data_IF_717375665436
#
_entry.id   IF_717375665436
#
_cell.length_a   1.000
_cell.length_b   1.000
_cell.length_c   1.000
_cell.angle_alpha   90.00
_cell.angle_beta   90.00
_cell.angle_gamma   90.00
#
_symmetry.space_group_name_H-M   'P 1'
#
loop_
_entity.id
_entity.type
_entity.pdbx_description
1 polymer ?
#
# COMPACT_ATOMS: atom_id res chain seq x y z
N UNK A 1 -5.11 -18.71 -11.62
CA UNK A 1 -4.61 -18.02 -10.40
C UNK A 1 -5.70 -16.76 -10.64
N UNK A 2 -6.21 -16.48 -9.08
CA UNK A 2 -6.54 -15.75 -8.58
C UNK A 2 -5.46 -14.61 -8.06
N UNK A 3 -5.92 -13.15 -8.49
CA UNK A 3 -5.45 -11.80 -8.17
C UNK A 3 -6.38 -11.30 -7.43
N UNK A 4 -6.08 -10.93 -6.26
CA UNK A 4 -6.51 -9.70 -5.04
C UNK A 4 -6.12 -8.24 -5.08
N UNK A 5 -6.68 -7.14 -5.91
CA UNK A 5 -6.32 -6.25 -6.15
C UNK A 5 -7.44 -5.24 -5.09
N UNK A 6 -6.75 -4.29 -4.25
CA UNK A 6 -7.89 -3.10 -3.95
C UNK A 6 -7.39 -1.72 -4.24
N UNK A 7 -8.37 -1.05 -5.14
CA UNK A 7 -8.24 -0.06 -5.43
C UNK A 7 -8.18 0.92 -4.26
N UNK A 8 -7.52 1.81 -4.47
CA UNK A 8 -7.83 3.45 -2.79
C UNK A 8 -7.46 4.95 -3.88
N UNK A 9 -8.23 5.11 -3.67
CA UNK A 9 -8.03 6.93 -4.28
C UNK A 9 -7.83 7.95 -2.45
N UNK A 10 -7.21 8.74 -2.94
CA UNK A 10 -7.14 9.31 -1.53
C UNK A 10 -5.81 10.59 -1.80
N UNK A 11 -6.29 11.83 -1.58
CA UNK A 11 -5.26 13.03 -1.86
C UNK A 11 -4.45 13.40 -2.87
N UNK A 12 -5.20 13.22 -4.12
CA UNK A 12 -5.20 13.12 -5.77
C UNK A 12 -4.34 11.96 -5.90
N UNK A 13 -4.04 10.74 -5.75
CA UNK A 13 -3.56 9.72 -5.83
C UNK A 13 -4.45 8.81 -6.17
N UNK A 14 -4.11 7.76 -7.03
CA UNK A 14 -4.81 6.25 -7.24
C UNK A 14 -4.01 5.20 -7.21
N UNK A 15 -3.88 4.96 -5.71
CA UNK A 15 -3.46 2.93 -5.70
C UNK A 15 -3.84 1.51 -5.41
N UNK A 16 -3.29 1.14 -6.06
CA UNK A 16 -3.36 -0.45 -5.81
C UNK A 16 -2.77 -1.32 -4.97
N UNK A 17 -3.59 -1.89 -3.98
CA UNK A 17 -3.30 -2.17 -3.32
C UNK A 17 -3.02 -3.61 -3.16
N UNK A 18 -1.71 -4.39 -2.93
CA UNK A 18 -1.14 -5.92 -3.48
C UNK A 18 -1.01 -6.71 -1.91
N UNK A 19 -1.91 -7.40 -1.12
CA UNK A 19 -1.74 -8.04 -0.27
C UNK A 19 -1.00 -9.09 -0.10
N UNK A 20 0.18 -9.60 0.35
CA UNK A 20 0.68 -10.58 0.17
C UNK A 20 0.08 -11.89 0.60
N UNK A 21 -0.86 -11.53 1.83
CA UNK A 21 -1.89 -12.26 2.52
C UNK A 21 -2.78 -13.09 1.66
N UNK A 22 -3.10 -12.04 0.88
CA UNK A 22 -4.10 -12.58 -0.23
C UNK A 22 -3.90 -13.10 -1.43
N UNK A 23 -3.03 -13.08 -1.94
CA UNK A 23 -2.55 -13.78 -3.19
C UNK A 23 -1.11 -14.57 -2.64
N UNK A 24 -1.08 -15.61 -3.62
CA UNK A 24 -0.10 -16.51 -3.88
C UNK A 24 1.11 -16.70 -4.50
N UNK A 25 1.08 -15.56 -5.16
CA UNK A 25 2.81 -15.28 -6.00
C UNK A 25 3.24 -13.51 -5.62
N UNK A 26 4.64 -13.79 -5.88
CA UNK A 26 4.97 -12.78 -5.45
C UNK A 26 5.31 -11.07 -6.94
N UNK A 27 5.15 -10.18 -6.33
CA UNK A 27 5.48 -9.01 -7.12
C UNK A 27 6.54 -8.77 -7.34
N UNK A 28 6.73 -8.37 -9.03
CA UNK A 28 8.31 -8.55 -9.54
C UNK A 28 8.08 -6.93 -10.22
N UNK A 29 9.07 -6.62 -10.82
CA UNK A 29 8.84 -4.90 -11.28
C UNK A 29 7.94 -5.22 -12.69
N UNK A 30 8.23 -6.35 -13.02
CA UNK A 30 7.11 -6.59 -14.72
C UNK A 30 5.54 -6.43 -14.49
N UNK A 31 5.43 -7.37 -12.79
CA UNK A 31 4.09 -7.65 -12.48
C UNK A 31 3.09 -6.07 -12.63
N UNK A 32 4.41 -5.37 -11.42
CA UNK A 32 3.64 -3.75 -10.98
C UNK A 32 3.90 -2.64 -12.62
N UNK A 33 4.82 -3.17 -13.53
CA UNK A 33 4.46 -2.02 -14.53
C UNK A 33 3.33 -2.62 -15.25
N UNK A 34 2.84 -3.67 -15.38
CA UNK A 34 1.14 -4.30 -15.77
C UNK A 34 0.40 -3.75 -15.16
N UNK A 35 0.35 -4.23 -14.10
CA UNK A 35 -0.68 -3.72 -13.60
C UNK A 35 -0.82 -2.20 -13.32
N UNK A 36 0.04 -1.39 -12.88
CA UNK A 36 -0.04 0.03 -13.15
C UNK A 36 -0.58 1.04 -14.89
N UNK A 37 -0.22 -0.17 -15.89
CA UNK A 37 -0.26 0.40 -17.06
C UNK A 37 -1.70 1.33 -17.54
N UNK A 38 -1.83 1.79 -17.74
CA UNK A 38 -3.32 2.32 -18.31
C UNK A 38 -3.59 2.12 -19.35
N UNK A 39 -3.41 1.20 -20.39
CA UNK A 39 -3.80 0.56 -21.43
C UNK A 39 -4.55 -0.96 -20.87
N UNK A 40 -3.27 -1.65 -20.65
CA UNK A 40 -2.84 -3.30 -20.35
C UNK A 40 -3.57 -3.55 -19.25
N UNK A 41 -3.71 -2.48 -17.87
CA UNK A 41 -3.89 -2.84 -16.55
C UNK A 41 -4.57 -1.88 -16.06
N UNK A 42 -4.63 -1.84 -14.53
CA UNK A 42 -5.99 -1.22 -14.35
C UNK A 42 -5.86 0.39 -13.92
N UNK A 43 -4.37 0.69 -14.29
CA UNK A 43 -3.78 2.04 -14.16
C UNK A 43 -3.82 2.71 -13.02
N UNK A 44 -2.49 3.03 -12.55
CA UNK A 44 -2.32 3.61 -11.41
C UNK A 44 -1.23 4.33 -11.07
N UNK A 45 -1.21 5.19 -9.58
CA UNK A 45 0.33 5.69 -9.75
C UNK A 45 1.37 4.74 -8.54
N UNK A 46 0.76 4.01 -8.71
CA UNK A 46 1.68 2.88 -7.68
C UNK A 46 1.01 2.17 -7.15
N UNK A 47 1.84 0.94 -6.68
CA UNK A 47 1.49 -0.71 -6.07
C UNK A 47 1.87 -0.10 -4.46
N UNK A 48 0.83 -0.40 -3.57
CA UNK A 48 1.44 -0.59 -1.95
C UNK A 48 1.18 -1.66 -1.78
N UNK A 49 2.31 -2.19 -1.13
CA UNK A 49 2.27 -3.80 -0.99
C UNK A 49 2.54 -4.38 0.55
N UNK A 50 1.52 -4.97 0.74
CA UNK A 50 1.51 -5.37 2.22
C UNK A 50 0.40 -5.38 2.81
N UNK A 51 -0.06 -5.88 4.43
CA UNK A 51 1.55 -5.60 4.91
C UNK A 51 2.17 -7.28 4.88
N UNK A 52 3.48 -6.33 5.12
CA UNK A 52 4.11 -7.88 4.82
C UNK A 52 4.87 -7.74 6.30
N UNK A 53 4.54 -9.03 7.33
CA UNK A 53 5.24 -9.06 8.71
C UNK A 53 6.19 -9.88 8.57
N UNK A 54 6.73 -8.68 9.87
CA UNK A 54 8.32 -9.33 10.08
C UNK A 54 8.34 -8.48 11.69
N UNK A 55 9.33 -9.68 12.18
CA UNK A 55 9.48 -9.71 13.61
C UNK A 55 9.50 -8.12 14.10
N UNK A 56 9.89 -6.83 13.73
CA UNK A 56 9.52 -5.71 14.04
C UNK A 56 7.91 -4.99 13.99
N UNK A 57 7.48 -5.84 12.99
CA UNK A 57 5.83 -5.44 12.81
C UNK A 57 5.79 -5.46 11.48
N UNK A 58 4.25 -4.97 11.15
CA UNK A 58 4.19 -4.57 9.69
C UNK A 58 4.82 -3.73 8.70
N UNK A 59 5.28 -4.05 7.64
CA UNK A 59 6.45 -3.65 6.63
C UNK A 59 4.83 -3.23 5.48
N UNK A 60 5.26 -1.78 4.70
CA UNK A 60 4.61 -1.67 3.25
C UNK A 60 6.10 -1.11 2.21
N UNK A 61 5.42 -1.90 1.53
CA UNK A 61 6.66 -1.59 0.42
C UNK A 61 5.57 -0.76 -0.71
N UNK A 62 6.52 0.33 -1.55
CA UNK A 62 5.58 1.34 -2.18
C UNK A 62 6.27 0.78 -3.80
N UNK A 63 5.45 0.64 -4.55
CA UNK A 63 6.15 0.57 -5.72
C UNK A 63 5.65 1.72 -6.81
N UNK A 64 6.62 2.65 -7.65
CA UNK A 64 6.34 3.08 -8.76
C UNK A 64 5.59 2.51 -9.96
N UNK A 65 4.99 3.51 -11.07
CA UNK A 65 4.51 2.64 -11.87
C UNK A 65 5.48 1.90 -12.60
N UNK A 66 6.65 2.11 -12.59
CA UNK A 66 7.94 1.80 -14.11
C UNK A 66 8.32 0.93 -13.48
N UNK A 67 7.58 -0.17 -11.81
CA UNK A 67 8.49 -1.03 -11.16
C UNK A 67 9.63 -0.94 -10.38
N UNK A 68 10.11 0.27 -10.30
CA UNK A 68 11.08 0.83 -8.99
C UNK A 68 10.44 0.96 -8.17
N UNK A 69 11.37 0.77 -6.67
CA UNK A 69 10.58 0.72 -5.64
C UNK A 69 11.24 2.36 -5.05
N UNK A 70 9.70 2.78 -4.86
CA UNK A 70 10.11 4.37 -4.29
C UNK A 70 10.18 4.14 -2.43
N UNK A 71 11.17 5.19 -2.24
CA UNK A 71 11.44 5.62 -0.98
C UNK A 71 10.52 5.90 0.04
N UNK A 72 9.65 6.66 -0.18
CA UNK A 72 8.76 6.91 0.29
C UNK A 72 7.95 7.90 -0.46
N UNK A 73 6.19 7.47 -0.34
CA UNK A 73 5.23 8.44 -0.65
C UNK A 73 4.39 8.47 0.63
N UNK A 74 4.38 9.72 1.46
CA UNK A 74 3.34 10.18 2.31
C UNK A 74 1.99 9.58 2.04
N UNK A 75 1.67 9.93 0.98
CA UNK A 75 0.29 9.77 0.68
C UNK A 75 0.10 8.41 0.52
N UNK A 76 0.78 7.48 -0.03
CA UNK A 76 1.02 5.99 -0.34
C UNK A 76 0.77 5.22 0.90
N UNK A 77 1.45 5.84 2.18
CA UNK A 77 1.66 5.48 3.64
C UNK A 77 0.20 5.81 4.49
N UNK A 78 -0.44 7.11 4.13
CA UNK A 78 -1.36 7.86 4.92
C UNK A 78 -2.78 6.17 3.81
N UNK A 79 -2.81 6.31 2.84
CA UNK A 79 -3.86 5.51 2.26
C UNK A 79 -3.63 3.79 2.60
N UNK A 80 -2.84 3.30 2.74
CA UNK A 80 -2.45 2.21 3.33
C UNK A 80 -2.54 1.45 4.74
N UNK A 81 -2.15 3.00 5.68
CA UNK A 81 -2.85 2.74 7.01
C UNK A 81 -4.34 2.95 6.79
N UNK A 82 -5.40 3.55 5.65
CA UNK A 82 -6.85 3.08 5.37
C UNK A 82 -7.12 1.68 5.26
N UNK A 83 -6.18 1.19 4.65
CA UNK A 83 -6.30 -0.45 4.02
C UNK A 83 -6.22 -1.35 5.04
N UNK A 84 -5.28 -0.94 6.11
CA UNK A 84 -5.30 -2.15 7.05
C UNK A 84 -6.26 -1.81 8.05
N UNK A 85 -7.16 -0.24 8.48
CA UNK A 85 -7.87 -0.82 9.18
C UNK A 85 -9.40 -0.98 8.20
N UNK A 86 -9.51 -0.77 7.06
CA UNK A 86 -10.79 -1.43 6.45
C UNK A 86 -10.27 -3.08 6.28
N UNK A 87 -9.38 -3.55 6.26
CA UNK A 87 -9.29 -4.93 6.11
C UNK A 87 -9.23 -5.92 7.15
N UNK A 88 -9.12 -4.98 8.85
CA UNK A 88 -8.87 -5.48 10.02
C UNK A 88 -7.58 -5.77 10.54
N UNK A 89 -6.50 -5.58 9.82
CA UNK A 89 -5.16 -5.85 10.31
C UNK A 89 -5.09 -4.75 11.56
N UNK A 90 -5.42 -4.02 11.98
CA UNK A 90 -5.26 -2.95 12.97
C UNK A 90 -6.57 -2.71 13.55
N UNK A 91 -6.83 -2.67 14.79
CA UNK A 91 -8.14 -1.97 15.71
C UNK A 91 -7.66 -0.94 16.43
N UNK A 92 -6.19 -0.32 17.26
CA UNK A 92 -5.81 0.46 17.81
C UNK A 92 -5.63 1.74 17.02
N UNK A 93 -6.10 2.73 17.69
CA UNK A 93 -6.01 4.17 17.02
C UNK A 93 -4.64 4.16 17.12
N UNK A 94 -3.40 3.80 17.30
CA UNK A 94 -2.18 4.21 16.84
C UNK A 94 -1.45 2.97 16.77
N UNK A 95 -0.82 2.84 15.77
CA UNK A 95 0.23 2.00 15.29
C UNK A 95 1.07 2.27 14.71
N UNK A 96 2.49 1.25 14.50
CA UNK A 96 3.88 1.61 13.88
C UNK A 96 3.72 1.30 12.65
N UNK A 97 3.83 2.14 11.53
CA UNK A 97 4.14 1.07 10.30
C UNK A 97 5.73 1.06 9.60
N UNK A 98 6.31 0.12 9.20
CA UNK A 98 7.78 0.37 8.53
C UNK A 98 7.73 0.33 7.30
N UNK A 99 8.51 1.49 7.16
CA UNK A 99 8.45 1.44 5.11
C UNK A 99 10.01 1.88 4.87
N UNK A 100 10.28 2.23 3.57
CA UNK A 100 11.62 2.18 3.49
C UNK A 100 12.42 3.14 3.78
N UNK A 101 11.69 4.09 4.54
CA UNK A 101 12.63 5.14 5.26
C UNK A 101 12.47 5.10 7.03
N UNK A 102 11.78 4.08 7.11
CA UNK A 102 12.12 2.83 8.29
C UNK A 102 10.36 3.64 9.28
N UNK A 103 10.41 3.48 10.59
CA UNK A 103 9.06 3.42 11.37
C UNK A 103 8.21 4.47 11.15
N UNK A 104 7.15 4.76 10.93
CA UNK A 104 5.98 6.15 10.82
C UNK A 104 4.89 5.67 11.97
N UNK A 105 4.53 6.53 12.92
CA UNK A 105 3.73 6.69 13.73
C UNK A 105 2.09 6.86 12.67
N UNK A 106 0.93 5.80 13.03
CA UNK A 106 0.01 6.53 12.53
C UNK A 106 -1.08 6.32 13.46
N UNK A 107 -1.86 7.55 13.57
CA UNK A 107 -2.88 7.80 14.56
C UNK A 107 -4.38 7.43 13.89
N UNK A 108 -5.22 7.23 14.59
CA UNK A 108 -7.02 7.36 13.90
C UNK A 108 -6.79 9.32 13.82
N UNK A 109 -6.13 10.19 14.13
CA UNK A 109 -6.65 11.40 13.80
C UNK A 109 -6.51 11.45 13.00
N UNK A 110 -5.02 11.45 12.26
CA UNK A 110 -5.03 11.53 10.90
C UNK A 110 -4.86 10.87 9.98
N UNK A 111 -5.69 9.50 10.16
CA UNK A 111 -6.46 9.15 9.54
C UNK A 111 -7.52 9.69 9.41
N UNK A 112 -8.40 9.64 9.92
CA UNK A 112 -9.66 11.05 9.76
C UNK A 112 -9.32 12.16 9.17
N UNK A 113 -7.85 12.77 9.04
CA UNK A 113 -7.98 14.24 8.02
C UNK A 113 -7.74 13.94 6.89
N UNK A 114 -7.09 12.78 6.76
CA UNK A 114 -6.85 11.92 5.20
C UNK A 114 -8.00 12.03 4.11
N UNK A 115 -9.59 11.96 4.66
CA UNK A 115 -10.59 12.33 4.09
C UNK A 115 -10.41 13.91 3.53
N UNK A 116 -10.24 14.41 4.26
CA UNK A 116 -11.11 15.46 3.96
C UNK A 116 -10.26 16.70 2.61
#
# INVERSE_FOLDING_TARGET
>A
MKVVLERYHGLGNDYVVFDPNKNEFELTPENVKMICDRNAGLGSDGVLEGPIQKEEGMYVKVWNPDGSESETSGNGVRIFAKYLKDAGYVQKKNFVLHTGNGPVEVTSVSYTHLRA
#
